data_IF_707272186494
#
_entry.id   IF_707272186494
#
_cell.length_a   1.000
_cell.length_b   1.000
_cell.length_c   1.000
_cell.angle_alpha   90.00
_cell.angle_beta   90.00
_cell.angle_gamma   90.00
#
_symmetry.space_group_name_H-M   'P 1'
#
loop_
_entity.id
_entity.type
_entity.pdbx_description
1 polymer ?
#
# COMPACT_ATOMS: atom_id res chain seq x y z
N UNK A 1 -10.09 -16.27 -2.28
CA UNK A 1 -11.35 -15.41 -1.93
C UNK A 1 -11.27 -14.29 -0.50
N UNK A 2 -11.12 -13.33 -0.74
CA UNK A 2 -11.21 -12.39 0.46
C UNK A 2 -12.70 -12.19 1.02
N UNK A 3 -12.42 -12.63 2.50
CA UNK A 3 -13.47 -12.41 3.24
C UNK A 3 -14.53 -11.71 2.84
N UNK A 4 -15.41 -11.43 2.95
CA UNK A 4 -16.38 -9.98 2.89
C UNK A 4 -16.22 -9.54 3.62
N UNK A 5 -15.51 -9.39 5.32
CA UNK A 5 -15.56 -8.81 6.47
C UNK A 5 -13.77 -7.90 6.33
N UNK A 6 -12.97 -8.95 5.35
CA UNK A 6 -11.86 -8.11 5.18
C UNK A 6 -12.21 -7.05 4.16
N UNK A 7 -12.74 -7.18 3.22
CA UNK A 7 -13.37 -6.23 2.13
C UNK A 7 -13.92 -5.42 2.71
N UNK A 8 -14.58 -4.98 3.51
CA UNK A 8 -15.59 -4.10 4.08
C UNK A 8 -14.42 -3.46 4.65
N UNK A 9 -13.16 -3.80 5.81
CA UNK A 9 -12.44 -3.05 6.61
C UNK A 9 -11.68 -1.99 5.12
N UNK A 10 -10.82 -2.83 4.36
CA UNK A 10 -10.13 -2.13 3.67
C UNK A 10 -11.07 -1.47 2.77
N UNK A 11 -12.08 -1.00 2.78
CA UNK A 11 -12.92 -0.18 1.99
C UNK A 11 -13.49 1.14 3.24
N UNK A 12 -13.47 0.77 4.19
CA UNK A 12 -13.36 1.58 5.69
C UNK A 12 -12.38 2.43 5.72
N UNK A 13 -10.56 1.52 5.62
CA UNK A 13 -9.41 2.10 5.35
C UNK A 13 -9.44 2.88 4.30
N UNK A 14 -9.58 2.97 3.32
CA UNK A 14 -9.73 3.53 1.77
C UNK A 14 -11.17 5.16 2.45
N UNK A 15 -11.53 5.28 2.80
CA UNK A 15 -12.86 5.44 3.09
C UNK A 15 -12.31 6.88 3.81
N UNK A 16 -11.59 6.09 5.53
CA UNK A 16 -10.64 7.25 6.21
C UNK A 16 -9.33 7.58 6.05
N UNK A 17 -9.51 7.78 4.41
CA UNK A 17 -7.64 8.48 4.01
C UNK A 17 -7.82 9.39 3.13
N UNK A 18 -6.80 10.53 3.26
CA UNK A 18 -6.96 11.27 2.18
C UNK A 18 -5.84 11.26 1.35
N UNK A 19 -4.88 10.72 1.37
CA UNK A 19 -3.62 11.25 0.47
C UNK A 19 -3.23 9.21 0.80
N UNK A 20 -3.66 8.41 0.75
CA UNK A 20 -2.80 7.09 0.33
C UNK A 20 -1.91 6.96 -0.09
N UNK A 21 -0.76 6.40 -0.12
CA UNK A 21 0.05 5.81 -0.66
C UNK A 21 0.56 4.11 -0.99
N UNK A 22 0.35 3.61 -2.41
CA UNK A 22 0.02 2.25 -2.60
C UNK A 22 1.34 1.82 -3.21
N UNK A 23 2.11 1.07 -2.66
CA UNK A 23 3.26 0.13 -2.70
C UNK A 23 2.87 -1.26 -3.37
N UNK A 24 2.86 -1.77 -4.81
CA UNK A 24 2.52 -2.95 -4.52
C UNK A 24 3.80 -3.47 -6.03
N UNK A 25 3.43 -4.69 -6.06
CA UNK A 25 4.50 -5.48 -7.20
C UNK A 25 4.43 -5.07 -8.47
N UNK A 26 5.58 -5.10 -9.31
CA UNK A 26 5.60 -4.53 -10.70
C UNK A 26 4.91 -5.74 -11.21
N UNK A 27 4.44 -7.31 -11.62
CA UNK A 27 3.51 -7.75 -12.16
C UNK A 27 2.22 -7.28 -12.27
N UNK A 28 1.47 -7.83 -13.10
CA UNK A 28 -0.07 -7.97 -13.28
C UNK A 28 -0.87 -8.18 -12.11
N UNK A 29 -0.50 -8.41 -11.47
CA UNK A 29 -1.47 -8.94 -10.19
C UNK A 29 -1.29 -8.12 -9.25
N UNK A 30 -0.32 -7.53 -8.92
CA UNK A 30 0.11 -5.91 -8.14
C UNK A 30 -0.63 -4.83 -8.75
N UNK A 31 -0.15 -4.97 -9.90
CA UNK A 31 -0.89 -3.86 -10.77
C UNK A 31 -2.56 -3.90 -10.55
N UNK A 32 -2.82 -5.08 -10.98
CA UNK A 32 -4.63 -5.24 -10.95
C UNK A 32 -5.27 -5.09 -9.76
N UNK A 33 -4.11 -5.43 -8.27
CA UNK A 33 -4.74 -4.74 -7.22
C UNK A 33 -4.76 -3.32 -6.95
N UNK A 34 -3.45 -2.63 -7.05
CA UNK A 34 -3.43 -1.08 -7.13
C UNK A 34 -4.90 -0.55 -8.00
N UNK A 35 -4.77 -1.29 -9.27
CA UNK A 35 -6.04 -0.52 -10.32
C UNK A 35 -7.28 -0.41 -9.08
N UNK A 36 -7.69 -1.57 -8.45
CA UNK A 36 -8.72 -1.88 -8.07
C UNK A 36 -8.88 -0.85 -7.13
N UNK A 37 -8.20 -0.52 -6.03
CA UNK A 37 -7.84 -0.10 -4.84
C UNK A 37 -8.11 1.62 -4.94
N UNK A 38 -7.20 1.86 -6.33
CA UNK A 38 -7.27 3.56 -6.90
C UNK A 38 -8.15 3.24 -7.75
N UNK A 39 -9.12 2.97 -8.28
CA UNK A 39 -10.25 3.19 -9.09
C UNK A 39 -11.61 3.61 -7.53
N UNK A 40 -10.86 2.43 -6.98
CA UNK A 40 -12.40 3.13 -5.73
C UNK A 40 -12.06 4.58 -4.83
N UNK A 41 -11.01 4.57 -4.38
CA UNK A 41 -10.53 5.84 -4.04
C UNK A 41 -10.18 7.54 -4.67
N UNK A 42 -10.26 6.79 -5.87
CA UNK A 42 -10.01 8.23 -7.00
C UNK A 42 -8.85 8.94 -6.52
N UNK A 43 -7.90 8.82 -5.58
CA UNK A 43 -6.93 9.25 -4.83
C UNK A 43 -5.97 8.89 -4.55
N UNK A 44 -4.68 9.37 -4.27
CA UNK A 44 -3.39 8.84 -4.11
C UNK A 44 -2.36 8.57 -4.71
N UNK A 45 -0.92 8.25 -4.19
CA UNK A 45 0.22 7.52 -5.32
C UNK A 45 0.48 6.21 -5.17
N UNK A 46 0.00 5.45 -6.73
CA UNK A 46 0.81 4.75 -6.76
C UNK A 46 2.35 4.09 -6.82
N UNK A 47 2.97 3.22 -6.55
CA UNK A 47 4.88 2.99 -6.45
C UNK A 47 4.82 1.14 -6.43
N UNK A 48 5.01 1.39 -8.25
CA UNK A 48 5.48 -0.16 -8.14
C UNK A 48 6.86 -0.17 -7.32
N UNK A 49 6.89 -1.65 -7.23
CA UNK A 49 8.26 -1.71 -6.14
C UNK A 49 9.07 -3.20 -7.77
N UNK A 50 9.94 -2.18 -8.05
CA UNK A 50 10.51 -3.22 -9.24
C UNK A 50 11.57 -4.00 -8.37
N UNK A 51 11.74 -5.34 -9.00
CA UNK A 51 12.82 -6.26 -8.49
C UNK A 51 11.79 -7.15 -7.07
N UNK A 52 12.95 -7.58 -6.03
CA UNK A 52 12.57 -8.85 -4.86
C UNK A 52 11.26 -7.77 -3.98
N UNK A 53 10.27 -7.95 -3.87
CA UNK A 53 8.86 -8.01 -3.64
C UNK A 53 9.41 -7.77 -1.81
N UNK A 54 10.43 -6.75 -1.60
CA UNK A 54 10.95 -6.25 -0.33
C UNK A 54 10.35 -4.41 -0.21
N UNK A 55 9.89 -4.43 0.82
CA UNK A 55 9.98 -2.85 1.61
C UNK A 55 11.29 -2.89 2.38
N UNK A 56 11.69 -1.53 2.17
CA UNK A 56 13.11 -0.79 3.03
C UNK A 56 12.77 0.41 3.26
N UNK A 57 13.64 0.70 3.36
CA UNK A 57 14.08 2.47 3.98
C UNK A 57 14.00 3.48 2.93
N UNK A 58 14.20 2.86 2.03
CA UNK A 58 13.78 3.68 0.69
C UNK A 58 12.83 3.94 0.18
N UNK A 59 11.44 2.99 0.37
CA UNK A 59 9.95 3.10 0.24
C UNK A 59 9.77 3.72 0.98
N UNK A 60 9.99 3.90 2.58
CA UNK A 60 9.57 4.37 3.97
C UNK A 60 9.75 6.31 3.83
N UNK A 61 10.90 6.51 3.04
CA UNK A 61 11.63 7.98 2.80
C UNK A 61 10.72 8.67 1.70
N UNK A 62 9.84 7.56 0.53
CA UNK A 62 9.33 7.85 -0.10
C UNK A 62 7.67 8.24 -0.01
N UNK A 63 7.06 7.70 1.20
CA UNK A 63 6.53 7.32 1.76
C UNK A 63 5.85 9.10 2.85
N UNK A 64 7.26 9.18 3.77
CA UNK A 64 6.83 10.18 4.07
C UNK A 64 7.10 11.51 3.33
N UNK A 65 8.17 11.83 2.13
CA UNK A 65 8.26 12.69 1.42
C UNK A 65 6.97 12.69 0.71
N UNK A 66 6.35 12.14 0.30
CA UNK A 66 4.85 12.12 -0.34
C UNK A 66 3.68 12.82 0.92
N UNK A 67 4.77 12.52 2.25
CA UNK A 67 3.45 12.90 2.97
C UNK A 67 1.62 12.23 3.19
N UNK A 68 2.36 10.55 2.96
CA UNK A 68 1.13 10.08 3.01
C UNK A 68 0.41 10.10 4.03
N UNK A 69 -1.13 9.51 4.25
CA UNK A 69 -1.38 9.36 5.67
C UNK A 69 -1.84 8.29 6.03
N UNK A 70 -1.69 7.41 5.10
CA UNK A 70 -2.24 5.83 4.20
C UNK A 70 -1.43 4.87 3.93
N UNK A 71 -0.77 4.07 4.51
CA UNK A 71 -0.04 3.31 3.64
C UNK A 71 -1.00 1.99 3.07
N UNK A 72 -0.93 1.37 1.83
CA UNK A 72 -1.73 0.09 1.40
C UNK A 72 0.11 -0.67 0.81
N UNK A 73 -0.31 -1.73 1.54
CA UNK A 73 1.02 -2.81 0.78
C UNK A 73 0.24 -3.72 0.13
N UNK A 74 0.53 -3.92 -1.17
CA UNK A 74 -0.42 -4.51 -1.77
C UNK A 74 0.82 -6.52 -2.50
N UNK A 75 0.29 -7.34 -2.48
CA UNK A 75 0.66 -8.24 -3.30
C UNK A 75 2.68 -8.32 -3.02
N UNK A 76 2.51 -7.70 -2.07
CA UNK A 76 4.26 -8.02 -1.41
C UNK A 76 4.86 -8.90 -0.55
N UNK A 77 5.79 -9.76 -0.67
CA UNK A 77 6.00 -10.93 0.36
C UNK A 77 6.82 -10.50 1.86
N UNK A 78 7.65 -9.59 1.61
CA UNK A 78 8.49 -8.67 2.61
C UNK A 78 8.45 -7.77 3.09
N UNK A 79 8.64 -7.27 4.41
CA UNK A 79 8.11 -5.95 4.98
C UNK A 79 9.37 -5.86 5.86
N UNK A 80 10.72 -5.14 5.66
CA UNK A 80 11.98 -4.96 6.47
C UNK A 80 11.01 -4.22 7.73
N UNK A 81 11.93 -4.42 8.82
CA UNK A 81 11.79 -3.66 10.18
C UNK A 81 11.94 -1.99 10.39
N UNK A 82 13.15 -2.02 9.21
CA UNK A 82 13.23 -0.71 8.98
C UNK A 82 12.41 0.07 8.32
N UNK A 83 11.53 -0.63 7.52
CA UNK A 83 10.34 0.03 6.99
C UNK A 83 9.51 0.86 7.96
N UNK A 84 8.91 -0.28 9.11
CA UNK A 84 8.04 0.17 9.97
C UNK A 84 8.28 0.99 10.60
N UNK A 85 10.17 1.32 11.19
CA UNK A 85 10.38 1.83 12.17
C UNK A 85 10.20 3.42 11.67
N UNK A 86 10.40 3.84 10.60
CA UNK A 86 10.24 4.65 9.51
C UNK A 86 9.07 5.70 9.25
N UNK A 87 8.00 4.69 8.80
CA UNK A 87 6.27 4.64 8.60
C UNK A 87 5.69 4.66 9.93
N UNK A 88 5.29 6.67 9.89
CA UNK A 88 4.70 6.18 11.11
C UNK A 88 2.90 6.83 10.63
N UNK A 89 2.50 6.19 9.51
CA UNK A 89 1.12 6.17 9.39
C UNK A 89 0.57 5.14 9.31
N UNK A 90 -0.49 4.63 9.04
CA UNK A 90 -0.99 3.37 9.53
C UNK A 90 -0.83 2.36 8.48
N UNK A 91 -0.17 1.15 7.95
CA UNK A 91 -0.11 0.61 6.97
C UNK A 91 -1.16 -0.56 7.28
N UNK A 92 -1.41 -0.95 5.95
CA UNK A 92 -2.28 -2.01 5.43
C UNK A 92 -1.79 -3.03 4.98
N UNK A 93 -1.60 -4.21 5.20
CA UNK A 93 -1.07 -5.25 4.46
C UNK A 93 -1.94 -5.91 3.88
N UNK A 94 -2.30 -6.34 2.57
CA UNK A 94 -3.25 -6.75 1.57
C UNK A 94 -2.21 -7.71 1.02
N UNK A 95 -1.71 -9.05 0.78
CA UNK A 95 -1.45 -10.27 0.67
C UNK A 95 -2.49 -11.64 0.61
#
# INVERSE_FOLDING_TARGET
MIPKKQIQQIKEELDNCKKPIFLFHDDPDGLASFLLLYRYKGEGKGIPIKAAPRLNLFFAKKVNEYNADKVFVLDIADIEPSFYDNVKVPVIWVD
#
